data_IF_496088491887
#
_entry.id   IF_496088491887
#
_cell.length_a   1.000
_cell.length_b   1.000
_cell.length_c   1.000
_cell.angle_alpha   90.00
_cell.angle_beta   90.00
_cell.angle_gamma   90.00
#
_symmetry.space_group_name_H-M   'P 1'
#
loop_
_entity.id
_entity.type
_entity.pdbx_description
1 polymer ?
#
# COMPACT_ATOMS: atom_id res chain seq x y z
N UNK A 1 26.11 -38.02 -0.58
CA UNK A 1 24.86 -36.92 -0.68
C UNK A 1 24.83 -36.34 -1.04
N UNK A 2 23.92 -35.54 -1.92
CA UNK A 2 23.93 -34.37 -2.81
C UNK A 2 23.33 -33.48 -1.92
N UNK A 3 23.85 -32.48 -1.32
CA UNK A 3 23.50 -31.06 -1.15
C UNK A 3 22.15 -30.61 -1.93
N UNK A 4 21.39 -30.36 -0.69
CA UNK A 4 20.26 -29.31 -1.55
C UNK A 4 20.73 -27.93 -1.85
N UNK A 5 20.59 -27.59 -2.46
CA UNK A 5 21.02 -26.29 -3.25
C UNK A 5 19.68 -25.31 -2.60
N UNK A 6 19.94 -24.29 -2.10
CA UNK A 6 19.02 -23.74 -1.72
C UNK A 6 18.78 -22.86 -2.71
N UNK A 7 17.66 -22.55 -3.37
CA UNK A 7 17.00 -21.31 -4.74
C UNK A 7 17.70 -20.54 -4.46
N UNK A 8 18.39 -19.44 -5.45
CA UNK A 8 18.90 -17.89 -5.58
C UNK A 8 17.58 -17.48 -5.60
N UNK A 9 18.18 -16.32 -4.65
CA UNK A 9 16.78 -15.10 -4.69
C UNK A 9 17.67 -14.45 -5.47
N UNK A 10 16.23 -14.64 -6.62
CA UNK A 10 16.17 -13.81 -7.89
C UNK A 10 15.01 -14.53 -8.72
N UNK A 11 14.15 -14.89 -8.57
CA UNK A 11 13.25 -15.50 -8.92
C UNK A 11 11.71 -14.30 -8.90
N UNK A 12 11.78 -13.49 -10.30
CA UNK A 12 10.93 -12.41 -10.19
C UNK A 12 9.06 -12.83 -9.44
N UNK A 13 8.72 -11.70 -8.80
CA UNK A 13 7.67 -11.25 -8.29
C UNK A 13 6.38 -11.07 -9.42
N UNK A 14 6.81 -11.49 -11.03
CA UNK A 14 6.10 -12.10 -12.06
C UNK A 14 5.09 -13.39 -11.77
N UNK A 15 5.57 -14.63 -11.32
CA UNK A 15 4.86 -15.65 -10.99
C UNK A 15 5.05 -16.04 -9.73
N UNK A 16 4.14 -15.34 -8.63
CA UNK A 16 3.36 -15.88 -8.14
C UNK A 16 2.07 -16.56 -8.69
N UNK A 17 1.77 -17.77 -8.30
CA UNK A 17 0.85 -18.58 -8.92
C UNK A 17 -1.00 -17.57 -8.78
N UNK A 18 -1.71 -17.34 -9.58
CA UNK A 18 -2.64 -17.06 -9.73
C UNK A 18 -2.30 -14.94 -9.65
N UNK A 19 -1.80 -14.15 -10.99
CA UNK A 19 -1.51 -13.18 -11.16
C UNK A 19 -3.07 -13.54 -12.19
N UNK A 20 -3.46 -12.18 -12.53
CA UNK A 20 -4.27 -11.96 -13.25
C UNK A 20 -6.17 -12.35 -13.13
N UNK A 21 -6.76 -12.21 -14.26
CA UNK A 21 -8.40 -12.08 -13.41
C UNK A 21 -8.45 -13.43 -13.33
N UNK A 22 -9.20 -13.51 -11.91
CA UNK A 22 -9.54 -14.61 -11.37
C UNK A 22 -11.39 -15.03 -11.27
N UNK A 23 -11.61 -16.10 -11.96
CA UNK A 23 -12.83 -16.35 -12.44
C UNK A 23 -13.33 -16.39 -10.83
N UNK A 24 -14.22 -15.54 -10.00
CA UNK A 24 -14.60 -15.84 -8.76
C UNK A 24 -15.80 -16.90 -8.13
N UNK A 25 -15.77 -17.79 -7.73
CA UNK A 25 -17.26 -18.78 -7.68
C UNK A 25 -18.32 -17.85 -7.30
N UNK A 26 -18.14 -16.65 -7.81
CA UNK A 26 -20.19 -15.98 -7.05
C UNK A 26 -19.77 -15.08 -8.64
N UNK A 27 -19.21 -15.59 -10.09
CA UNK A 27 -19.50 -15.15 -11.41
C UNK A 27 -18.71 -13.45 -11.24
N UNK A 28 -17.92 -12.99 -10.73
CA UNK A 28 -17.52 -11.90 -10.11
C UNK A 28 -15.54 -11.74 -10.78
N UNK A 29 -15.69 -10.99 -11.34
CA UNK A 29 -14.03 -11.11 -12.12
C UNK A 29 -13.27 -10.16 -11.21
N UNK A 30 -12.59 -10.57 -10.47
CA UNK A 30 -11.07 -10.33 -9.28
C UNK A 30 -10.02 -10.26 -10.24
N UNK A 31 -9.43 -9.23 -10.30
CA UNK A 31 -8.19 -8.55 -10.85
C UNK A 31 -7.15 -8.64 -9.40
N UNK A 32 -6.57 -9.67 -9.53
CA UNK A 32 -5.40 -9.74 -8.05
C UNK A 32 -4.48 -9.10 -8.94
N UNK A 33 -3.94 -8.32 -8.25
CA UNK A 33 -2.76 -7.48 -8.92
C UNK A 33 -1.32 -6.97 -7.70
N UNK A 34 0.01 -7.98 -8.18
CA UNK A 34 0.91 -7.33 -7.67
C UNK A 34 2.13 -6.21 -7.87
N UNK A 35 2.19 -5.13 -7.95
CA UNK A 35 2.72 -3.88 -8.53
C UNK A 35 4.01 -3.48 -7.86
N UNK A 36 4.83 -2.92 -8.73
CA UNK A 36 6.12 -2.30 -7.90
C UNK A 36 5.89 -1.26 -7.71
N UNK A 37 5.79 -0.52 -7.07
CA UNK A 37 5.78 1.02 -6.82
C UNK A 37 6.66 1.97 -5.64
N UNK A 38 7.03 3.39 -5.89
CA UNK A 38 7.03 4.45 -5.20
C UNK A 38 6.19 4.98 -5.09
N UNK A 39 5.50 5.79 -3.51
CA UNK A 39 4.77 6.55 -3.28
C UNK A 39 5.42 7.81 -3.01
N UNK A 40 4.75 9.02 -3.89
CA UNK A 40 5.28 10.55 -3.71
C UNK A 40 4.16 11.13 -2.92
N UNK A 41 4.61 11.69 -1.80
CA UNK A 41 3.48 12.59 -1.27
C UNK A 41 3.52 14.16 -2.05
N UNK A 42 2.83 15.09 -2.32
CA UNK A 42 2.54 16.11 -2.91
C UNK A 42 2.42 17.18 -1.70
N UNK A 43 2.65 16.80 -0.53
CA UNK A 43 2.66 17.89 0.43
C UNK A 43 4.03 18.53 0.55
N UNK A 44 4.98 18.88 -0.73
CA UNK A 44 6.24 18.72 -1.34
C UNK A 44 6.71 20.63 -0.38
N UNK A 45 6.07 20.93 0.94
CA UNK A 45 6.57 22.31 0.94
C UNK A 45 7.58 22.41 1.54
N UNK A 46 8.36 21.50 2.60
CA UNK A 46 9.02 21.43 3.22
C UNK A 46 10.44 21.69 3.04
N UNK A 47 11.76 20.97 3.45
CA UNK A 47 13.37 20.84 2.75
C UNK A 47 13.54 19.71 2.72
N UNK A 48 12.34 18.35 2.36
CA UNK A 48 13.10 16.97 2.59
C UNK A 48 13.51 16.94 1.22
N UNK A 49 14.41 15.78 0.87
CA UNK A 49 14.83 16.09 -0.41
C UNK A 49 14.11 15.16 -1.41
N UNK A 50 13.33 14.47 -1.33
CA UNK A 50 12.12 13.93 -1.82
C UNK A 50 10.95 13.76 -2.27
N UNK A 51 10.11 13.69 -1.05
CA UNK A 51 8.91 13.21 -0.54
C UNK A 51 8.63 12.26 -1.27
N UNK A 52 9.36 10.90 -0.91
CA UNK A 52 8.74 9.55 -1.41
C UNK A 52 8.80 8.42 -0.18
N UNK A 53 7.56 8.36 0.23
CA UNK A 53 7.22 7.52 1.09
C UNK A 53 8.06 6.43 1.61
N UNK A 54 8.93 6.26 2.36
CA UNK A 54 9.90 5.42 3.11
C UNK A 54 9.50 4.46 4.21
N UNK A 55 9.67 3.21 4.57
CA UNK A 55 9.95 2.43 5.69
C UNK A 55 11.11 2.11 6.75
N UNK A 56 11.73 2.55 7.25
CA UNK A 56 12.75 2.49 8.07
C UNK A 56 12.67 2.09 9.62
N UNK A 57 12.58 0.99 9.64
CA UNK A 57 12.75 0.31 11.12
C UNK A 57 11.14 -0.28 11.03
N UNK A 58 10.46 0.60 12.27
CA UNK A 58 9.28 1.03 12.52
C UNK A 58 8.74 2.19 12.25
N UNK A 59 9.47 2.74 11.69
CA UNK A 59 9.09 4.16 11.18
C UNK A 59 8.69 4.29 9.92
N UNK A 60 7.56 5.13 9.45
CA UNK A 60 7.47 5.67 7.99
C UNK A 60 7.45 6.90 8.00
N UNK A 61 7.89 7.70 6.67
CA UNK A 61 7.87 9.13 6.34
C UNK A 61 7.87 9.03 5.01
N UNK A 62 7.48 10.52 4.59
CA UNK A 62 7.70 10.93 2.67
C UNK A 62 9.03 11.81 3.23
N UNK A 63 10.20 11.40 3.64
CA UNK A 63 11.59 11.90 3.15
C UNK A 63 12.59 11.58 2.26
N UNK A 64 12.15 10.14 2.03
CA UNK A 64 13.02 9.72 0.59
C UNK A 64 13.28 10.06 -0.57
N UNK A 65 14.46 10.34 -0.91
CA UNK A 65 14.65 10.58 -2.61
C UNK A 65 14.47 9.60 -3.27
N UNK A 66 14.20 9.11 -4.77
CA UNK A 66 13.64 8.32 -5.10
C UNK A 66 14.58 7.04 -5.18
N UNK A 67 15.51 7.13 -5.16
CA UNK A 67 16.85 6.27 -5.08
C UNK A 67 16.88 5.45 -3.75
N UNK A 68 16.13 5.55 -3.12
CA UNK A 68 15.96 5.10 -1.63
C UNK A 68 15.29 3.89 -1.84
N UNK A 69 16.01 2.69 -1.49
CA UNK A 69 15.38 1.21 -1.57
C UNK A 69 14.01 1.28 -0.49
N UNK A 70 14.62 1.47 0.82
CA UNK A 70 13.68 1.96 1.51
C UNK A 70 12.20 2.39 1.04
N UNK A 71 12.34 2.78 -0.01
CA UNK A 71 11.08 3.94 -1.27
C UNK A 71 10.39 2.87 -1.99
N UNK A 72 10.59 1.79 -1.93
CA UNK A 72 10.05 0.57 -2.73
C UNK A 72 9.01 -0.09 -1.78
N UNK A 73 7.98 -0.35 -2.48
CA UNK A 73 7.06 -1.13 -2.07
C UNK A 73 6.43 -2.09 -2.86
N UNK A 74 5.88 -3.13 -2.83
CA UNK A 74 4.53 -4.39 -3.23
C UNK A 74 3.10 -3.60 -3.07
N UNK A 75 2.63 -3.33 -3.90
CA UNK A 75 1.12 -2.78 -3.79
C UNK A 75 0.19 -4.56 -4.11
N UNK A 76 -0.32 -4.78 -3.35
CA UNK A 76 -1.44 -6.37 -3.54
C UNK A 76 -2.50 -5.26 -3.39
N UNK A 77 -3.18 -5.31 -4.72
CA UNK A 77 -4.17 -4.66 -5.03
C UNK A 77 -5.45 -6.15 -5.54
N UNK A 78 -6.52 -5.37 -5.28
CA UNK A 78 -7.90 -5.81 -5.61
C UNK A 78 -9.11 -5.25 -5.80
N UNK A 79 -9.61 -5.48 -6.81
CA UNK A 79 -10.95 -4.64 -6.84
C UNK A 79 -12.49 -5.29 -6.72
N UNK A 80 -13.45 -4.86 -6.21
CA UNK A 80 -14.45 -5.95 -5.72
C UNK A 80 -15.63 -4.61 -5.67
N UNK A 81 -16.42 -5.33 -6.40
CA UNK A 81 -17.84 -4.10 -6.28
C UNK A 81 -19.04 -4.43 -4.92
N UNK A 82 -19.17 -3.22 -4.02
CA UNK A 82 -20.09 -3.73 -2.92
C UNK A 82 -21.14 -2.46 -3.05
N UNK A 83 -22.58 -2.66 -2.78
CA UNK A 83 -23.78 -2.18 -3.19
C UNK A 83 -23.91 -0.82 -3.82
N UNK A 84 -23.57 -1.57 -5.84
CA UNK A 84 -23.32 -1.30 -6.84
C UNK A 84 -22.04 -0.29 -7.23
N UNK A 85 -21.21 0.12 -6.05
CA UNK A 85 -19.87 0.91 -6.49
C UNK A 85 -18.56 -0.22 -6.26
N UNK A 86 -17.85 0.66 -7.09
CA UNK A 86 -16.09 -0.53 -7.29
C UNK A 86 -15.14 0.16 -6.29
N UNK A 87 -14.58 -0.60 -5.59
CA UNK A 87 -13.59 -0.46 -4.56
C UNK A 87 -12.56 -1.24 -5.01
N UNK A 88 -11.27 0.02 -4.97
CA UNK A 88 -9.88 -0.78 -5.18
C UNK A 88 -9.08 -0.76 -3.84
N UNK A 89 -8.79 -1.87 -3.59
CA UNK A 89 -8.79 -2.38 -2.11
C UNK A 89 -6.89 -2.80 -2.29
N UNK A 90 -6.03 -1.92 -1.29
CA UNK A 90 -4.46 -1.73 -0.64
C UNK A 90 -3.82 -2.30 0.16
N UNK A 91 -2.74 -3.22 -0.12
CA UNK A 91 -2.31 -3.36 1.14
C UNK A 91 -0.81 -2.98 0.90
N UNK A 92 0.51 -2.36 1.48
CA UNK A 92 1.30 -1.71 1.24
C UNK A 92 2.62 -2.46 1.57
N UNK A 93 3.00 -3.05 1.26
CA UNK A 93 4.23 -4.03 1.59
C UNK A 93 6.02 -3.41 1.20
N UNK A 94 6.76 -2.93 2.35
CA UNK A 94 7.85 -2.35 1.65
C UNK A 94 8.43 -3.64 1.49
N UNK A 95 8.99 -3.69 0.38
CA UNK A 95 10.01 -4.47 -0.45
C UNK A 95 11.57 -5.28 0.11
N UNK A 96 12.21 -4.13 1.00
CA UNK A 96 13.71 -4.61 1.77
C UNK A 96 12.85 -5.08 3.01
N UNK A 97 11.84 -4.92 3.80
CA UNK A 97 11.65 -5.26 5.02
C UNK A 97 10.24 -6.67 5.40
N UNK A 98 9.83 -6.49 4.43
CA UNK A 98 8.20 -7.47 3.90
C UNK A 98 7.42 -6.95 5.06
N UNK A 99 7.53 -5.96 5.66
CA UNK A 99 6.54 -5.25 6.48
C UNK A 99 5.38 -4.21 6.01
N UNK A 100 4.17 -4.59 6.27
CA UNK A 100 3.23 -3.62 5.72
C UNK A 100 3.04 -2.26 6.70
N UNK A 101 2.30 -1.08 5.63
CA UNK A 101 1.88 -0.35 6.66
C UNK A 101 0.40 -0.11 6.89
N UNK A 102 0.39 -0.03 8.03
CA UNK A 102 -0.77 -0.05 9.34
C UNK A 102 -1.12 1.05 9.96
N UNK A 103 -2.42 1.18 10.22
CA UNK A 103 -3.30 1.89 11.10
C UNK A 103 -4.00 0.92 12.75
N UNK A 104 -2.70 1.79 13.72
CA UNK A 104 -3.28 1.64 14.75
C UNK A 104 -4.56 2.45 15.14
N UNK A 105 -5.08 0.98 15.52
CA UNK A 105 -6.68 1.83 15.71
C UNK A 105 -7.41 1.99 17.01
N UNK A 106 -6.05 1.93 18.14
CA UNK A 106 -6.33 2.61 19.38
C UNK A 106 -6.26 4.27 19.22
N UNK A 107 -4.88 4.59 18.23
CA UNK A 107 -4.38 6.03 18.45
C UNK A 107 -4.44 6.59 17.38
N UNK A 108 -4.86 5.80 16.15
CA UNK A 108 -4.90 6.64 14.98
C UNK A 108 -3.86 7.15 14.57
N UNK A 109 -2.66 6.17 14.67
CA UNK A 109 -1.33 6.73 14.07
C UNK A 109 -0.63 5.55 13.04
N UNK A 110 0.32 6.35 12.22
CA UNK A 110 0.57 4.86 11.36
C UNK A 110 1.78 3.94 11.99
N UNK A 111 1.63 2.66 12.07
CA UNK A 111 2.42 1.70 12.45
C UNK A 111 3.04 0.73 11.66
N UNK A 112 4.20 0.26 11.49
CA UNK A 112 4.77 -0.89 10.67
C UNK A 112 4.32 -2.29 11.39
N UNK A 113 3.29 -2.92 10.25
CA UNK A 113 2.94 -4.23 10.95
C UNK A 113 3.51 -5.76 9.73
N UNK A 114 4.40 -6.78 10.69
CA UNK A 114 4.54 -7.67 10.06
C UNK A 114 3.40 -8.50 9.59
N UNK A 115 3.37 -9.16 8.54
CA UNK A 115 1.68 -10.01 8.24
C UNK A 115 2.00 -11.06 6.84
N UNK A 116 1.24 -11.93 7.17
CA UNK A 116 1.28 -12.77 5.79
C UNK A 116 -0.18 -12.53 5.23
N UNK A 117 0.21 -11.00 3.95
CA UNK A 117 -0.69 -10.75 3.00
C UNK A 117 -0.70 -11.07 1.69
N UNK A 118 0.33 -12.11 1.40
CA UNK A 118 0.69 -12.65 0.20
C UNK A 118 -0.62 -13.92 -0.37
N UNK A 119 -1.66 -13.21 -0.67
CA UNK A 119 -2.82 -14.94 -0.84
C UNK A 119 -4.00 -14.38 -0.45
N UNK A 120 -4.34 -12.46 0.01
CA UNK A 120 -5.07 -12.27 -0.07
C UNK A 120 -5.66 -12.12 -1.22
N UNK A 121 -7.23 -12.20 -1.69
CA UNK A 121 -7.57 -11.78 -2.89
C UNK A 121 -8.80 -11.09 -2.32
N UNK A 122 -9.56 -11.23 -1.25
CA UNK A 122 -10.63 -10.23 -1.51
C UNK A 122 -10.87 -10.02 0.30
N UNK A 123 -11.56 -8.95 0.42
CA UNK A 123 -11.36 -8.48 1.65
C UNK A 123 -12.27 -9.29 2.48
N UNK A 124 -13.00 -9.94 2.33
CA UNK A 124 -13.34 -11.03 2.96
C UNK A 124 -12.40 -11.87 4.16
N UNK A 125 -11.02 -12.42 3.05
CA UNK A 125 -10.25 -12.98 3.67
C UNK A 125 -9.27 -12.18 4.52
N UNK A 126 -8.93 -11.15 3.86
CA UNK A 126 -8.40 -10.04 4.95
C UNK A 126 -9.66 -9.66 6.01
N UNK A 127 -10.71 -9.80 6.52
CA UNK A 127 -10.95 -9.48 7.20
C UNK A 127 -11.32 -11.41 8.38
N UNK A 128 -11.28 -12.11 8.04
CA UNK A 128 -11.18 -13.50 8.12
C UNK A 128 -9.60 -13.47 9.14
N UNK A 129 -8.78 -12.69 8.36
CA UNK A 129 -7.20 -12.93 8.77
C UNK A 129 -6.95 -11.52 10.10
N UNK A 130 -7.78 -11.07 10.24
CA UNK A 130 -8.06 -9.83 10.88
C UNK A 130 -6.64 -8.80 10.70
N UNK A 131 -7.10 -8.66 9.54
CA UNK A 131 -5.71 -7.30 8.64
C UNK A 131 -6.34 -6.12 7.89
N UNK A 132 -7.44 -5.50 8.75
CA UNK A 132 -7.57 -4.75 7.97
C UNK A 132 -7.12 -3.43 8.20
N UNK A 133 -6.36 -3.67 9.34
CA UNK A 133 -5.31 -2.48 9.69
C UNK A 133 -3.94 -2.47 8.73
N UNK A 134 -4.09 -3.22 7.91
CA UNK A 134 -2.79 -2.95 6.64
C UNK A 134 -3.60 -2.77 5.73
N UNK A 135 -5.01 -2.37 5.33
CA UNK A 135 -5.95 -2.38 4.14
C UNK A 135 -6.67 -1.05 3.95
N UNK A 136 -5.75 -0.59 2.88
CA UNK A 136 -6.99 0.82 1.89
C UNK A 136 -7.76 0.64 1.09
N UNK A 137 -8.22 1.51 0.86
CA UNK A 137 -8.72 1.88 -0.41
C UNK A 137 -8.57 2.82 -1.08
N UNK A 138 -7.64 2.78 -2.39
CA UNK A 138 -7.19 4.19 -3.17
C UNK A 138 -8.71 4.53 -3.49
N UNK A 139 -8.61 6.30 -3.53
CA UNK A 139 -9.13 6.99 -3.78
C UNK A 139 -9.57 8.24 -4.36
N UNK A 140 -10.04 8.71 -5.34
CA UNK A 140 -9.49 9.83 -6.24
C UNK A 140 -10.80 10.69 -6.67
N UNK A 141 -10.21 12.42 -6.77
CA UNK A 141 -11.37 13.42 -6.99
C UNK A 141 -12.56 12.81 -8.11
N UNK A 142 -11.34 12.44 -9.41
CA UNK A 142 -12.00 12.04 -10.61
C UNK A 142 -11.42 10.96 -11.19
N UNK A 143 -12.30 9.97 -11.99
CA UNK A 143 -11.83 8.91 -13.08
C UNK A 143 -10.60 9.41 -13.58
N UNK A 144 -9.29 8.78 -13.50
CA UNK A 144 -8.23 9.44 -14.09
C UNK A 144 -7.41 10.15 -13.55
N UNK A 145 -7.53 10.65 -12.74
CA UNK A 145 -6.43 11.99 -12.04
C UNK A 145 -5.32 11.03 -11.79
N UNK A 146 -4.51 11.38 -11.58
CA UNK A 146 -2.58 10.99 -11.45
C UNK A 146 -2.87 10.79 -10.08
N UNK A 147 -3.26 12.06 -8.94
CA UNK A 147 -3.72 12.21 -7.64
C UNK A 147 -4.58 11.37 -7.10
N UNK A 148 -3.97 10.86 -5.67
CA UNK A 148 -5.12 9.82 -4.95
C UNK A 148 -4.98 10.15 -3.60
N UNK A 149 -5.54 9.60 -2.58
CA UNK A 149 -5.28 9.02 -1.51
C UNK A 149 -5.44 7.72 -1.04
N UNK A 150 -4.93 7.43 0.29
CA UNK A 150 -5.59 5.98 0.90
C UNK A 150 -6.19 6.48 2.09
N UNK A 151 -7.62 5.45 2.17
CA UNK A 151 -8.21 5.67 3.46
C UNK A 151 -8.13 4.05 4.01
N UNK A 152 -8.11 4.35 5.34
CA UNK A 152 -8.19 2.72 5.68
C UNK A 152 -9.47 1.99 5.98
N UNK A 153 -9.52 0.89 5.53
CA UNK A 153 -10.78 0.10 5.84
C UNK A 153 -11.17 -0.87 6.96
N UNK A 154 -10.57 -0.01 8.37
CA UNK A 154 -10.93 -0.47 9.89
C UNK A 154 -12.43 -0.08 9.80
N UNK A 155 -12.73 -1.03 10.00
CA UNK A 155 -14.56 -0.52 10.50
C UNK A 155 -15.37 -0.18 11.61
N UNK A 156 -15.10 0.88 11.67
CA UNK A 156 -14.98 1.48 12.94
C UNK A 156 -16.21 3.02 12.35
N UNK A 157 -16.22 4.16 13.48
CA UNK A 157 -17.12 5.45 13.26
C UNK A 157 -16.25 6.37 12.73
N UNK A 158 -15.05 6.20 12.49
CA UNK A 158 -13.61 6.96 12.25
C UNK A 158 -13.13 6.92 10.71
N UNK A 159 -12.94 8.22 10.30
CA UNK A 159 -12.52 8.28 9.02
C UNK A 159 -10.88 8.55 8.95
N UNK A 160 -10.17 7.79 8.49
CA UNK A 160 -8.70 7.28 8.72
C UNK A 160 -8.37 7.45 7.32
N UNK A 161 -7.27 8.88 6.72
CA UNK A 161 -6.82 9.06 5.56
C UNK A 161 -5.14 9.08 6.07
N UNK A 162 -4.19 8.69 5.40
CA UNK A 162 -3.01 8.28 5.22
C UNK A 162 -2.93 9.86 5.03
N UNK A 163 -1.88 10.43 5.80
CA UNK A 163 -1.37 11.93 4.71
C UNK A 163 0.05 12.49 5.58
N UNK A 164 0.52 13.34 5.00
CA UNK A 164 1.91 13.68 5.61
C UNK A 164 1.94 15.38 5.41
N UNK A 165 2.98 15.99 7.00
CA UNK A 165 3.27 17.13 6.79
C UNK A 165 4.49 17.61 5.48
N UNK A 166 4.37 18.62 5.98
CA UNK A 166 5.37 19.83 4.16
C UNK A 166 6.49 18.97 5.24
N UNK A 167 7.50 18.71 5.97
CA UNK A 167 8.49 17.67 6.54
C UNK A 167 8.96 16.20 6.39
N UNK A 168 7.40 16.04 5.59
CA UNK A 168 7.35 14.36 4.88
C UNK A 168 7.07 13.32 6.69
N UNK A 169 6.82 14.10 8.18
CA UNK A 169 6.28 13.68 8.73
C UNK A 169 4.96 13.00 8.42
N UNK A 170 4.65 11.53 9.24
CA UNK A 170 2.96 11.05 8.66
C UNK A 170 2.43 12.38 9.82
N UNK A 171 0.99 12.23 9.69
CA UNK A 171 0.06 12.96 10.54
C UNK A 171 -0.71 11.89 10.97
N UNK A 172 -1.43 12.02 12.33
CA UNK A 172 -2.71 11.41 13.05
C UNK A 172 -3.97 11.14 11.76
N UNK A 173 -4.15 10.06 11.45
CA UNK A 173 -5.05 9.84 10.15
C UNK A 173 -5.82 10.62 10.63
N UNK A 174 -7.03 10.57 11.49
CA UNK A 174 -8.25 11.35 11.97
C UNK A 174 -8.18 12.46 11.51
N UNK A 175 -6.97 13.26 11.46
CA UNK A 175 -6.68 14.88 11.18
C UNK A 175 -6.15 15.22 9.81
N UNK A 176 -6.21 14.33 8.61
CA UNK A 176 -6.10 14.48 7.39
C UNK A 176 -7.22 14.75 6.71
N UNK A 177 -7.66 15.53 6.15
CA UNK A 177 -8.95 15.33 4.94
C UNK A 177 -8.48 14.85 3.75
N UNK A 178 -9.65 14.03 3.57
CA UNK A 178 -10.07 13.64 2.30
C UNK A 178 -9.67 14.24 1.10
N UNK A 179 -8.42 14.05 0.16
CA UNK A 179 -7.82 14.87 -0.79
C UNK A 179 -7.41 16.09 -0.87
N UNK A 180 -7.17 16.34 0.11
CA UNK A 180 -6.07 17.48 0.91
C UNK A 180 -4.82 17.32 0.59
N UNK A 181 -4.40 18.58 0.55
CA UNK A 181 -2.82 18.75 0.10
C UNK A 181 -1.64 17.21 0.87
N UNK A 182 -2.07 17.45 2.11
CA UNK A 182 -1.39 16.40 2.94
C UNK A 182 -1.54 14.95 2.82
N UNK A 183 -2.91 14.82 2.03
CA UNK A 183 -3.16 13.16 1.60
C UNK A 183 -3.03 12.95 0.35
N UNK A 184 -2.41 13.88 -0.41
CA UNK A 184 -2.79 13.84 -2.12
C UNK A 184 -1.21 12.49 -2.42
N UNK A 185 -1.04 11.55 -2.88
CA UNK A 185 -0.09 10.71 -3.40
C UNK A 185 -0.24 10.41 -4.61
N UNK A 186 1.22 10.25 -5.36
CA UNK A 186 1.17 9.51 -6.79
C UNK A 186 2.00 8.75 -6.82
N UNK A 187 1.64 7.67 -7.53
CA UNK A 187 2.17 6.58 -7.71
C UNK A 187 3.57 6.58 -8.65
N UNK A 188 4.83 6.18 -8.22
CA UNK A 188 5.84 5.83 -9.51
C UNK A 188 6.47 4.27 -9.65
N UNK A 189 6.15 4.05 -10.90
CA UNK A 189 6.76 2.61 -11.23
C UNK A 189 7.84 2.23 -10.86
N UNK A 190 8.17 0.86 -10.68
CA UNK A 190 9.99 0.50 -10.43
C UNK A 190 9.81 -0.29 -11.41
N UNK A 191 11.01 0.26 -12.15
CA UNK A 191 11.24 -1.22 -12.97
C UNK A 191 12.51 -1.88 -12.54
N UNK A 192 12.52 -2.85 -13.07
CA UNK A 192 13.27 -4.57 -12.54
C UNK A 192 14.42 -4.18 -12.92
N UNK A 193 14.84 -3.40 -13.40
CA UNK A 193 16.92 -3.13 -13.93
C UNK A 193 17.37 -1.80 -12.62
N UNK A 194 16.66 -1.01 -11.77
CA UNK A 194 17.44 -0.71 -10.71
C UNK A 194 17.52 -1.80 -9.69
N UNK A 195 18.62 -1.71 -9.78
CA UNK A 195 19.47 -2.66 -8.90
C UNK A 195 20.75 -1.99 -8.35
#
# INVERSE_FOLDING_TARGET
MPTEDKPATGAGYIDLPGQGPIKSFDGIYRQWFTSRHRLLSQNKGGQVPGHFVKMDGDSVTATAVEKDDKAKFHLHNFTERRNEQWYDYYILENQVSGACLAVNPEDDTITVKRAEVRGLRTIAQVKKANLLDVMFIKEQKKALDDHFWFESCIEDDKKRVLGFDQNGMVLKTTEVEPGSKESLLEMKRVWMEES
#
